data_IF_394526903797
#
_entry.id   IF_394526903797
#
_cell.length_a   1.000
_cell.length_b   1.000
_cell.length_c   1.000
_cell.angle_alpha   90.00
_cell.angle_beta   90.00
_cell.angle_gamma   90.00
#
_symmetry.space_group_name_H-M   'P 1'
#
loop_
_entity.id
_entity.type
_entity.pdbx_description
1 polymer ?
#
# COMPACT_ATOMS: atom_id res chain seq x y z
N UNK A 1 -5.93 -4.21 5.21
CA UNK A 1 -4.77 -5.91 5.40
C UNK A 1 -4.04 -5.28 6.64
N UNK A 2 -3.31 -6.78 7.37
CA UNK A 2 -2.47 -6.34 8.01
C UNK A 2 -3.03 -5.86 9.40
N UNK A 3 -4.06 -5.82 9.72
CA UNK A 3 -4.91 -5.71 10.55
C UNK A 3 -5.27 -4.19 11.00
N UNK A 4 -5.32 -3.35 12.19
CA UNK A 4 -5.76 -1.65 12.20
C UNK A 4 -4.77 -1.07 13.46
N UNK A 5 -3.77 -1.86 13.62
CA UNK A 5 -2.82 -1.21 14.68
C UNK A 5 -1.68 -0.86 13.23
N UNK A 6 -0.84 0.03 13.18
CA UNK A 6 0.21 0.59 12.15
C UNK A 6 1.33 0.45 12.91
N UNK A 7 2.82 -0.19 12.90
CA UNK A 7 3.85 0.41 12.81
C UNK A 7 4.33 1.70 12.43
N UNK A 8 3.61 2.65 11.44
CA UNK A 8 4.36 4.68 11.51
C UNK A 8 3.12 5.14 12.13
N UNK A 9 3.91 6.11 12.33
CA UNK A 9 2.67 7.23 12.91
C UNK A 9 2.49 8.77 11.52
N UNK A 10 1.80 8.40 10.80
CA UNK A 10 1.68 9.95 10.32
C UNK A 10 0.62 10.63 10.60
N UNK A 11 0.59 12.02 10.94
CA UNK A 11 -0.29 13.12 11.71
C UNK A 11 -1.31 13.17 11.22
N UNK A 12 -2.10 12.92 9.52
CA UNK A 12 -3.21 13.37 9.19
C UNK A 12 -4.09 11.67 9.16
N UNK A 13 -3.07 10.62 9.51
CA UNK A 13 -3.97 9.74 9.20
C UNK A 13 -4.35 9.03 10.33
N UNK A 14 -5.90 8.50 10.32
CA UNK A 14 -6.76 7.96 12.04
C UNK A 14 -6.36 6.30 12.15
N UNK A 15 -5.36 6.04 11.69
CA UNK A 15 -5.23 4.20 11.65
C UNK A 15 -4.39 4.79 13.17
N UNK A 16 -4.36 3.78 14.29
CA UNK A 16 -4.01 3.72 15.45
C UNK A 16 -2.51 3.12 15.08
N UNK A 17 -1.70 4.19 15.73
CA UNK A 17 -0.15 3.75 15.62
C UNK A 17 0.31 2.44 17.18
N UNK A 18 0.44 1.03 16.82
CA UNK A 18 0.86 0.35 18.15
C UNK A 18 1.66 -0.87 17.62
N UNK A 19 1.10 -1.97 18.39
CA UNK A 19 2.17 -3.13 18.30
C UNK A 19 1.41 -3.98 17.23
N UNK A 20 1.08 -4.37 16.24
CA UNK A 20 0.02 -5.58 15.41
C UNK A 20 0.18 -6.85 16.01
N UNK A 21 -0.96 -7.10 15.80
CA UNK A 21 -1.67 -8.66 15.91
C UNK A 21 -0.33 -9.73 15.21
N UNK A 22 -0.35 -10.75 15.70
CA UNK A 22 0.41 -11.57 14.37
C UNK A 22 -0.36 -11.61 13.24
N UNK A 23 0.81 -11.99 12.35
CA UNK A 23 0.20 -12.15 10.70
C UNK A 23 -0.73 -13.05 10.64
N UNK A 24 -1.80 -12.78 10.10
CA UNK A 24 -3.08 -13.51 9.63
C UNK A 24 -2.52 -14.12 7.99
N UNK A 25 -2.17 -15.37 8.19
CA UNK A 25 -1.95 -16.11 6.99
C UNK A 25 -3.28 -16.30 5.75
N UNK A 26 -4.54 -16.07 6.48
CA UNK A 26 -5.56 -17.02 5.87
C UNK A 26 -6.55 -15.63 5.77
N UNK A 27 -6.23 -14.30 5.83
CA UNK A 27 -6.79 -12.78 5.19
C UNK A 27 -6.70 -12.43 3.95
N UNK A 28 -5.58 -12.76 3.42
CA UNK A 28 -5.96 -12.65 1.62
C UNK A 28 -7.32 -13.65 1.29
N UNK A 29 -7.52 -14.80 1.63
CA UNK A 29 -8.39 -15.65 0.91
C UNK A 29 -10.14 -15.28 1.18
N UNK A 30 -9.83 -14.67 3.07
CA UNK A 30 -11.01 -13.47 3.39
C UNK A 30 -11.75 -12.75 2.68
N UNK A 31 -10.51 -11.66 2.38
CA UNK A 31 -10.49 -10.70 0.97
C UNK A 31 -11.37 -11.11 0.27
N UNK A 32 -10.85 -11.99 -0.49
CA UNK A 32 -11.17 -13.15 -1.66
C UNK A 32 -12.40 -13.21 -1.90
N UNK A 33 -13.16 -13.79 -0.70
CA UNK A 33 -14.28 -14.20 -0.41
C UNK A 33 -14.96 -13.38 -0.33
N UNK A 34 -14.71 -12.00 0.43
CA UNK A 34 -15.72 -10.57 0.41
C UNK A 34 -15.99 -10.07 -0.50
N UNK A 35 -14.91 -10.44 -1.46
CA UNK A 35 -14.98 -9.38 -2.83
C UNK A 35 -15.65 -10.19 -4.13
N UNK A 36 -15.79 -11.67 -3.46
CA UNK A 36 -16.95 -12.29 -4.46
C UNK A 36 -18.17 -11.98 -3.81
N UNK A 37 -18.35 -12.24 -2.60
CA UNK A 37 -19.66 -12.29 -2.31
C UNK A 37 -20.33 -10.84 -2.54
N UNK A 38 -19.53 -9.78 -2.50
CA UNK A 38 -20.16 -8.61 -3.31
C UNK A 38 -19.82 -8.22 -4.55
N UNK A 39 -19.65 -9.19 -5.03
CA UNK A 39 -19.89 -9.16 -6.46
C UNK A 39 -19.16 -8.28 -7.40
N UNK A 40 -17.99 -7.35 -6.55
CA UNK A 40 -17.02 -6.28 -6.99
C UNK A 40 -16.29 -7.06 -8.32
N UNK A 41 -16.64 -5.62 -9.16
CA UNK A 41 -15.80 -6.09 -10.18
C UNK A 41 -14.08 -5.09 -10.54
N UNK A 42 -14.45 -4.27 -9.65
CA UNK A 42 -13.02 -3.57 -9.35
C UNK A 42 -13.12 -3.60 -7.32
N UNK A 43 -11.75 -4.12 -7.18
CA UNK A 43 -11.47 -4.06 -5.69
C UNK A 43 -9.73 -3.25 -5.55
N UNK A 44 -10.35 -1.99 -4.43
CA UNK A 44 -9.27 -1.48 -3.92
C UNK A 44 -8.78 -1.66 -2.45
N UNK A 45 -7.50 -2.82 -2.22
CA UNK A 45 -6.70 -3.25 -1.38
C UNK A 45 -6.22 -2.34 -0.39
N UNK A 46 -6.16 -1.81 0.97
CA UNK A 46 -5.04 -1.06 1.66
C UNK A 46 -4.39 -1.72 2.57
N UNK A 47 -3.43 -1.52 3.40
CA UNK A 47 -2.99 -2.09 4.72
C UNK A 47 -2.50 -1.21 4.99
N UNK A 48 -1.76 -1.24 6.55
CA UNK A 48 -0.57 -0.52 7.62
C UNK A 48 0.51 -1.26 7.00
N UNK A 49 1.44 -0.04 7.68
CA UNK A 49 2.96 -0.37 7.36
C UNK A 49 3.49 -1.74 8.91
N UNK A 50 3.75 -2.38 8.24
CA UNK A 50 4.12 -3.96 9.26
C UNK A 50 5.60 -4.21 9.19
N UNK A 51 6.29 -2.60 9.79
CA UNK A 51 7.54 -2.79 9.87
C UNK A 51 8.27 -4.05 11.47
N UNK A 52 7.40 -4.66 11.69
CA UNK A 52 7.35 -5.81 12.66
C UNK A 52 7.35 -7.44 11.96
N UNK A 53 7.32 -7.19 10.77
CA UNK A 53 7.74 -8.41 9.80
C UNK A 53 8.96 -8.14 9.01
N UNK A 54 9.52 -9.29 8.92
CA UNK A 54 11.09 -9.60 7.86
C UNK A 54 11.03 -8.92 6.71
N UNK A 55 9.90 -9.35 5.84
CA UNK A 55 9.33 -8.95 4.70
C UNK A 55 8.45 -7.44 4.53
N UNK A 56 8.05 -7.20 5.68
CA UNK A 56 7.65 -5.29 5.87
C UNK A 56 6.20 -6.02 5.30
N UNK A 57 5.44 -7.31 5.47
CA UNK A 57 4.61 -7.54 4.51
C UNK A 57 4.55 -7.57 3.25
N UNK A 58 5.31 -7.35 2.55
CA UNK A 58 5.18 -7.39 1.01
C UNK A 58 4.21 -8.71 0.40
N UNK A 59 4.77 -10.20 1.11
CA UNK A 59 3.98 -11.49 1.24
C UNK A 59 2.65 -11.35 0.89
N UNK A 60 1.78 -10.59 2.03
CA UNK A 60 0.16 -10.64 2.59
C UNK A 60 -0.24 -9.39 1.48
N UNK A 61 0.15 -8.76 1.13
CA UNK A 61 0.22 -7.46 -0.09
C UNK A 61 -0.44 -8.14 -1.28
N UNK A 62 0.98 -9.02 -1.56
CA UNK A 62 1.00 -10.11 -2.73
C UNK A 62 -0.17 -10.80 -2.96
N UNK A 63 -0.21 -11.48 -1.79
CA UNK A 63 -0.97 -12.81 -1.93
C UNK A 63 -2.67 -12.57 -1.52
N UNK A 64 -3.11 -10.84 -0.91
CA UNK A 64 -4.15 -10.59 -1.51
C UNK A 64 -4.39 -10.40 -2.25
N UNK A 65 -3.71 -9.67 -3.57
CA UNK A 65 -4.18 -9.45 -4.78
C UNK A 65 -4.52 -11.10 -5.58
N UNK A 66 -3.46 -12.01 -5.42
CA UNK A 66 -3.17 -13.23 -6.15
C UNK A 66 -4.49 -13.85 -6.04
N UNK A 67 -4.96 -13.87 -4.38
CA UNK A 67 -6.37 -14.57 -4.40
C UNK A 67 -7.50 -13.74 -4.66
N UNK A 68 -7.94 -12.73 -4.44
CA UNK A 68 -8.76 -12.03 -5.80
C UNK A 68 -8.96 -12.68 -7.34
N UNK A 69 -7.54 -12.28 -7.90
CA UNK A 69 -7.43 -12.79 -9.18
C UNK A 69 -7.83 -14.25 -9.23
N UNK A 70 -7.67 -14.78 -8.74
CA UNK A 70 -7.81 -16.49 -8.83
C UNK A 70 -9.62 -16.87 -8.22
N UNK A 71 -10.00 -16.14 -7.53
CA UNK A 71 -10.79 -16.13 -7.37
C UNK A 71 -11.86 -15.51 -8.55
N UNK A 72 -11.96 -14.28 -8.77
CA UNK A 72 -12.06 -13.50 -9.50
C UNK A 72 -11.66 -12.83 -11.12
N UNK A 73 -11.62 -14.48 -12.02
CA UNK A 73 -11.19 -14.01 -12.86
C UNK A 73 -12.00 -12.63 -14.00
N UNK A 74 -10.64 -11.30 -14.13
CA UNK A 74 -11.81 -10.51 -14.96
C UNK A 74 -11.51 -9.23 -13.81
N UNK A 75 -11.97 -9.05 -12.32
CA UNK A 75 -11.91 -8.37 -11.26
C UNK A 75 -10.48 -7.24 -11.46
N UNK A 76 -10.97 -5.86 -10.87
CA UNK A 76 -9.78 -5.12 -11.20
C UNK A 76 -9.57 -5.00 -10.19
N UNK A 77 -7.70 -5.07 -9.84
CA UNK A 77 -7.41 -4.72 -8.61
C UNK A 77 -6.48 -2.94 -8.41
N UNK A 78 -6.98 -2.29 -7.25
CA UNK A 78 -5.93 -1.35 -7.03
C UNK A 78 -5.19 -1.71 -6.00
N UNK A 79 -4.28 -1.88 -5.71
CA UNK A 79 -3.38 -1.81 -4.77
C UNK A 79 -2.43 -1.03 -3.94
N UNK A 80 -3.14 -0.41 -2.78
CA UNK A 80 -2.24 1.33 -2.14
C UNK A 80 -1.33 0.92 -1.04
N UNK A 81 -0.33 0.56 -1.65
CA UNK A 81 0.99 -0.02 -0.53
C UNK A 81 1.81 1.28 0.23
N UNK A 82 2.34 0.60 1.39
CA UNK A 82 3.27 1.47 2.02
C UNK A 82 4.43 1.83 0.85
N UNK A 83 5.87 2.05 1.46
CA UNK A 83 6.95 1.99 0.79
C UNK A 83 7.81 0.79 0.63
N UNK A 84 7.90 -0.14 1.57
CA UNK A 84 8.48 -1.55 1.59
C UNK A 84 10.16 -0.85 2.41
N UNK A 85 10.09 0.23 2.57
CA UNK A 85 11.59 0.80 2.25
C UNK A 85 11.84 0.93 0.96
N UNK A 86 11.57 0.97 0.38
CA UNK A 86 11.86 1.12 -1.13
C UNK A 86 12.88 -0.51 -1.43
N UNK A 87 12.62 -1.59 -0.78
CA UNK A 87 13.36 -2.89 -0.74
C UNK A 87 12.83 -3.35 -1.69
N UNK A 88 14.02 -3.27 -2.87
CA UNK A 88 13.69 -3.92 -4.26
C UNK A 88 13.12 -5.41 -4.28
N UNK A 89 13.61 -6.57 -3.50
CA UNK A 89 12.91 -7.82 -3.43
C UNK A 89 11.40 -7.96 -2.78
N UNK A 90 11.22 -6.83 -1.62
CA UNK A 90 10.09 -6.57 -1.32
C UNK A 90 9.12 -6.33 -2.36
N UNK A 91 9.40 -5.15 -3.26
CA UNK A 91 8.71 -4.58 -4.01
C UNK A 91 8.58 -5.01 -5.43
N UNK A 92 9.55 -6.24 -5.77
CA UNK A 92 9.23 -6.83 -6.59
C UNK A 92 8.17 -7.68 -6.18
N UNK A 93 8.13 -8.49 -5.02
CA UNK A 93 6.88 -9.50 -4.56
C UNK A 93 6.04 -8.97 -4.69
N UNK A 94 5.51 -8.00 -4.26
CA UNK A 94 4.44 -7.04 -4.31
C UNK A 94 3.94 -6.99 -6.24
N UNK A 95 4.78 -6.51 -6.86
CA UNK A 95 4.53 -6.06 -8.23
C UNK A 95 4.47 -7.17 -9.06
N UNK A 96 4.95 -8.36 -8.59
CA UNK A 96 4.66 -9.51 -9.30
C UNK A 96 3.50 -10.56 -9.03
N UNK A 97 2.51 -9.71 -8.36
CA UNK A 97 1.04 -10.59 -8.00
C UNK A 97 0.07 -9.22 -8.93
N UNK A 98 0.92 -8.39 -10.00
CA UNK A 98 0.00 -7.62 -11.20
C UNK A 98 -1.40 -6.88 -10.91
N UNK A 99 -1.21 -6.24 -10.06
CA UNK A 99 -2.62 -5.34 -9.74
C UNK A 99 -2.67 -4.71 -10.88
N UNK A 100 -3.89 -4.59 -11.28
CA UNK A 100 -4.53 -3.63 -11.97
C UNK A 100 -3.70 -2.29 -12.30
N UNK A 101 -3.59 -1.46 -11.39
CA UNK A 101 -3.07 -0.34 -10.39
C UNK A 101 -2.20 -1.00 -8.88
N UNK A 102 -1.11 -0.11 -9.40
CA UNK A 102 -0.68 -0.18 -8.03
C UNK A 102 -0.18 1.42 -7.95
N UNK A 103 -0.76 1.88 -6.34
CA UNK A 103 -0.71 2.95 -5.70
C UNK A 103 0.50 3.33 -4.70
N UNK A 104 0.73 4.48 -4.72
CA UNK A 104 1.48 4.67 -3.78
C UNK A 104 2.04 6.28 -3.02
N UNK A 105 0.88 6.73 -2.10
CA UNK A 105 0.86 8.31 -1.89
C UNK A 105 1.95 8.49 -1.71
N UNK A 106 1.97 9.88 -2.08
CA UNK A 106 3.50 11.04 -1.68
C UNK A 106 2.33 11.81 -0.57
N UNK A 107 1.38 11.75 -0.78
CA UNK A 107 0.60 12.60 0.75
C UNK A 107 0.71 14.36 0.61
N UNK A 108 1.86 14.74 0.38
CA UNK A 108 2.24 16.22 0.78
C UNK A 108 3.59 16.12 0.12
N UNK A 109 4.06 17.79 0.30
CA UNK A 109 5.03 18.25 -0.73
C UNK A 109 6.46 17.62 0.20
N UNK A 110 7.74 18.23 -0.95
CA UNK A 110 8.87 17.94 0.27
C UNK A 110 9.01 18.84 2.27
N UNK A 111 8.80 19.89 1.67
CA UNK A 111 8.93 20.67 2.55
C UNK A 111 8.25 20.13 3.91
N UNK A 112 6.81 19.89 3.66
CA UNK A 112 6.05 19.47 5.11
C UNK A 112 6.46 17.58 5.38
N UNK A 113 6.94 16.86 4.27
CA UNK A 113 7.12 15.78 4.21
C UNK A 113 7.13 14.56 5.65
N UNK A 114 8.65 15.53 6.26
CA UNK A 114 9.21 14.95 7.09
C UNK A 114 8.62 14.71 8.52
N UNK A 115 7.51 16.16 8.79
CA UNK A 115 6.91 16.48 9.90
C UNK A 115 6.31 15.55 9.78
N UNK A 116 5.36 15.32 8.56
CA UNK A 116 3.85 14.97 9.21
C UNK A 116 4.05 13.32 8.64
N UNK A 117 5.07 12.68 8.19
CA UNK A 117 5.24 11.40 7.45
C UNK A 117 6.53 11.26 8.08
N UNK A 118 6.89 11.22 9.61
CA UNK A 118 8.55 10.85 10.01
C UNK A 118 9.14 9.44 9.41
N UNK A 119 8.71 8.64 9.24
CA UNK A 119 8.56 6.85 9.12
C UNK A 119 9.15 7.10 7.15
N UNK A 120 8.90 7.67 6.66
CA UNK A 120 8.72 7.85 5.50
C UNK A 120 9.83 9.10 4.43
N UNK A 121 10.14 8.95 3.47
CA UNK A 121 10.86 9.44 2.90
C UNK A 121 10.65 10.31 1.51
N UNK A 122 10.44 11.40 0.65
CA UNK A 122 9.66 11.90 -0.72
C UNK A 122 10.17 11.29 -1.22
N UNK A 123 11.48 11.51 -1.36
CA UNK A 123 12.25 10.85 -2.63
C UNK A 123 12.01 8.98 -2.53
N UNK A 124 12.40 8.94 -1.43
CA UNK A 124 12.04 7.52 -1.44
C UNK A 124 10.49 6.94 -1.74
N UNK A 125 9.39 7.63 -1.34
CA UNK A 125 7.88 7.47 -2.29
C UNK A 125 8.07 7.87 -3.15
N UNK A 126 9.04 8.98 -3.93
CA UNK A 126 9.00 8.61 -5.90
C UNK A 126 9.76 7.86 -6.18
N UNK A 127 10.92 6.99 -5.57
CA UNK A 127 11.48 5.81 -5.99
C UNK A 127 10.38 4.44 -5.99
N UNK A 128 9.45 4.00 -5.05
CA UNK A 128 8.43 3.39 -4.83
C UNK A 128 7.80 3.69 -6.58
N UNK A 129 7.08 4.49 -6.88
CA UNK A 129 6.23 4.60 -7.88
C UNK A 129 7.31 4.69 -9.44
N UNK A 130 8.56 4.74 -9.41
CA UNK A 130 9.53 5.04 -10.57
C UNK A 130 9.49 3.60 -10.44
N UNK A 131 9.97 2.50 -9.51
CA UNK A 131 10.39 1.17 -9.85
C UNK A 131 9.09 0.58 -10.14
N UNK A 132 7.65 0.78 -9.95
CA UNK A 132 6.49 0.34 -10.05
C UNK A 132 6.44 0.37 -11.53
N UNK A 133 6.55 1.41 -12.31
CA UNK A 133 6.15 2.36 -13.47
C UNK A 133 7.66 1.45 -14.45
N UNK A 134 8.75 1.13 -13.57
CA UNK A 134 9.70 0.67 -14.69
C UNK A 134 9.39 -1.05 -14.59
N UNK A 135 8.17 -1.53 -13.91
CA UNK A 135 8.19 -3.09 -13.85
C UNK A 135 6.56 -2.84 -14.81
N UNK A 136 6.47 -2.01 -14.87
CA UNK A 136 5.12 -1.77 -16.58
C UNK A 136 4.14 -1.63 -16.11
N UNK A 137 3.48 -1.80 -14.33
CA UNK A 137 2.57 -1.44 -13.87
C UNK A 137 1.67 -0.45 -13.91
N UNK A 138 0.36 0.11 -13.79
CA UNK A 138 0.43 1.43 -14.04
C UNK A 138 -0.25 2.22 -12.91
N UNK A 139 1.05 3.40 -12.45
CA UNK A 139 1.12 4.41 -11.20
C UNK A 139 0.01 4.91 -10.97
N UNK A 140 -0.09 4.93 -9.53
CA UNK A 140 -1.05 6.35 -8.81
C UNK A 140 -0.47 6.70 -7.47
N UNK A 141 -0.95 7.61 -7.49
CA UNK A 141 -0.34 8.66 -6.08
C UNK A 141 -1.42 9.69 -5.93
N UNK A 142 -1.69 10.40 -4.30
CA UNK A 142 -2.17 10.90 -4.71
C UNK A 142 -1.35 12.14 -3.45
N UNK A 143 -2.47 13.62 -3.44
CA UNK A 143 -1.56 14.85 -2.86
C UNK A 143 -3.17 14.99 -1.60
N UNK A 144 -2.95 15.63 -0.66
CA UNK A 144 -3.80 15.88 0.62
C UNK A 144 -3.34 17.14 0.39
N UNK A 145 -4.47 18.04 0.44
CA UNK A 145 -4.31 19.72 0.13
C UNK A 145 -4.80 20.09 1.70
N UNK A 146 -4.26 21.22 2.08
CA UNK A 146 -4.43 21.89 3.46
C UNK A 146 -3.50 21.96 4.60
N UNK A 147 -2.47 20.81 4.19
CA UNK A 147 -1.52 20.46 5.55
C UNK A 147 -0.44 21.61 5.65
N UNK A 148 -0.32 22.76 4.89
CA UNK A 148 0.53 24.20 4.60
C UNK A 148 1.14 24.21 3.74
N UNK A 149 0.96 23.40 2.75
CA UNK A 149 1.42 23.49 1.47
C UNK A 149 0.74 24.66 0.46
N UNK A 150 1.71 24.63 -0.32
CA UNK A 150 1.44 26.09 -0.68
C UNK A 150 0.90 25.78 -3.01
N UNK A 151 0.18 26.51 -3.46
CA UNK A 151 0.19 26.06 -4.88
C UNK A 151 1.26 26.14 -5.78
N UNK A 152 2.21 26.61 -5.67
CA UNK A 152 3.61 26.93 -6.09
C UNK A 152 4.41 25.03 -6.01
N UNK A 153 3.92 24.76 -4.63
CA UNK A 153 4.67 23.46 -4.26
C UNK A 153 3.84 22.62 -5.09
#
# INVERSE_FOLDING_TARGET
IGGDQCTRRCDFCQIDTGKPAALDRDEPRRVAESVTQMGLKYATVTGVARDDLDDGGAWLYAETVRQIHAAIPGCGVELLIPDFNADPTQLAEVFGSRPEVLAHNVETVPRIFKRIRPGFRYERSLDVITQARADGLVTKSNLILGMGETRDE
#
